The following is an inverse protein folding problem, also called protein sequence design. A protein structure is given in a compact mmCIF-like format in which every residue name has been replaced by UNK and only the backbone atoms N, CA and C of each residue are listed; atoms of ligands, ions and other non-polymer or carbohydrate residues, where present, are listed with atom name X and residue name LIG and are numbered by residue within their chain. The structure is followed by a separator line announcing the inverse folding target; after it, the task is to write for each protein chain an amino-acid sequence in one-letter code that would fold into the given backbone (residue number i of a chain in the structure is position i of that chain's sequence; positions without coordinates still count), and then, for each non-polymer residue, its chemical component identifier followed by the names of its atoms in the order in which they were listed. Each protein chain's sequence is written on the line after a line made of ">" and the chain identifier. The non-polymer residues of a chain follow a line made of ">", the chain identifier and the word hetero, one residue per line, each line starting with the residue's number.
data_IF_981964804684
#
_entry.id   IF_981964804684
#
_cell.length_a   1.000
_cell.length_b   1.000
_cell.length_c   1.000
_cell.angle_alpha   90.00
_cell.angle_beta   90.00
_cell.angle_gamma   90.00
#
_symmetry.space_group_name_H-M   'P 1'
#
loop_
_entity.id
_entity.type
_entity.pdbx_description
1 polymer ?
#
# COMPACT_ATOMS: atom_id res chain seq x y z
N UNK A 1 27.22 2.95 -3.43
CA UNK A 1 26.28 1.90 -4.42
C UNK A 1 27.18 0.09 -3.79
N UNK A 2 27.95 -0.31 -2.66
CA UNK A 2 28.81 -0.86 -1.81
C UNK A 2 27.56 -2.02 -1.15
N UNK A 3 26.81 -1.48 -0.28
CA UNK A 3 26.27 -1.89 0.68
C UNK A 3 24.73 -2.57 0.77
N UNK A 4 24.40 -2.50 -0.59
CA UNK A 4 23.42 -3.75 -1.02
C UNK A 4 23.69 -4.97 -1.21
N UNK A 5 24.98 -4.98 -2.16
CA UNK A 5 25.42 -6.41 -3.24
C UNK A 5 25.92 -7.06 -1.98
N UNK A 6 26.85 -6.63 -1.07
CA UNK A 6 27.16 -7.18 0.30
C UNK A 6 26.27 -7.95 1.14
N UNK A 7 25.22 -6.95 1.45
CA UNK A 7 24.06 -8.02 2.20
C UNK A 7 23.63 -9.00 0.93
N UNK A 8 23.02 -9.25 0.00
CA UNK A 8 22.54 -9.86 -1.07
C UNK A 8 23.72 -11.08 -1.17
N UNK A 9 24.68 -10.79 -1.00
CA UNK A 9 25.66 -11.72 -1.23
C UNK A 9 25.83 -12.86 -0.31
N UNK A 10 24.96 -12.45 1.07
CA UNK A 10 25.29 -13.78 1.75
C UNK A 10 24.54 -15.21 0.96
N UNK A 11 25.69 -15.87 1.64
CA UNK A 11 24.97 -17.36 1.16
C UNK A 11 23.97 -17.92 1.34
N UNK A 12 22.97 -17.19 2.57
CA UNK A 12 21.42 -17.58 3.07
C UNK A 12 20.54 -17.04 1.72
N UNK A 13 20.72 -16.23 1.00
CA UNK A 13 20.37 -15.91 0.11
C UNK A 13 20.52 -16.31 -1.49
N UNK A 14 21.47 -17.31 -1.43
CA UNK A 14 21.91 -17.79 -2.83
C UNK A 14 20.53 -18.36 -3.27
N UNK A 15 19.86 -19.20 -2.98
CA UNK A 15 18.76 -19.99 -3.60
C UNK A 15 17.64 -19.19 -4.21
N UNK A 16 17.57 -17.62 -3.38
CA UNK A 16 16.75 -16.84 -3.58
C UNK A 16 17.08 -16.05 -5.04
N UNK A 17 17.98 -15.62 -5.26
CA UNK A 17 19.26 -14.81 -6.15
C UNK A 17 19.00 -15.58 -7.42
N UNK A 18 19.23 -16.59 -7.15
CA UNK A 18 19.44 -17.84 -8.08
C UNK A 18 18.08 -17.73 -9.33
N UNK A 19 16.44 -18.41 -8.40
CA UNK A 19 15.29 -17.69 -8.86
C UNK A 19 15.71 -16.44 -9.81
N UNK A 20 15.93 -15.29 -9.51
CA UNK A 20 15.44 -13.98 -9.91
C UNK A 20 16.43 -13.92 -10.96
N UNK A 21 17.76 -14.37 -11.17
CA UNK A 21 18.46 -14.46 -12.70
C UNK A 21 17.93 -15.11 -13.44
N UNK A 22 17.83 -16.12 -13.08
CA UNK A 22 16.91 -16.79 -14.09
C UNK A 22 15.63 -16.24 -15.49
N UNK A 23 14.97 -15.03 -14.32
CA UNK A 23 13.93 -15.05 -14.94
C UNK A 23 14.21 -13.31 -16.07
N UNK A 24 15.51 -12.88 -15.13
CA UNK A 24 15.47 -11.08 -15.15
C UNK A 24 16.50 -11.18 -17.19
N UNK A 25 16.64 -12.43 -17.43
CA UNK A 25 17.38 -12.17 -18.95
C UNK A 25 15.96 -12.49 -20.28
N UNK A 26 14.93 -12.47 -19.83
CA UNK A 26 14.42 -12.91 -21.17
C UNK A 26 13.21 -11.82 -21.80
N UNK A 27 12.85 -10.98 -20.84
CA UNK A 27 12.12 -9.82 -20.98
C UNK A 27 12.76 -8.49 -20.29
N UNK A 28 12.24 -7.66 -21.34
CA UNK A 28 12.87 -5.68 -21.34
C UNK A 28 11.93 -5.42 -19.58
N UNK A 29 11.97 -6.48 -19.03
CA UNK A 29 11.58 -5.47 -17.70
C UNK A 29 11.36 -7.36 -16.82
N UNK A 30 11.45 -6.30 -15.04
CA UNK A 30 11.91 -7.85 -14.42
C UNK A 30 10.18 -8.06 -14.59
N UNK A 31 9.94 -9.73 -14.46
CA UNK A 31 8.95 -10.22 -13.89
C UNK A 31 8.48 -10.50 -12.46
N UNK A 32 7.21 -9.86 -12.12
CA UNK A 32 6.94 -9.72 -10.64
C UNK A 32 7.28 -10.57 -9.94
N UNK A 33 8.04 -10.45 -8.61
CA UNK A 33 8.67 -11.22 -7.46
C UNK A 33 8.10 -12.61 -7.64
N UNK A 34 6.62 -12.47 -7.29
CA UNK A 34 5.25 -13.43 -7.18
C UNK A 34 5.26 -14.95 -8.21
N UNK A 35 5.29 -14.11 -9.36
CA UNK A 35 5.17 -15.17 -10.55
C UNK A 35 6.46 -15.86 -10.59
N UNK A 36 7.43 -15.17 -10.63
CA UNK A 36 9.03 -16.30 -10.23
C UNK A 36 8.84 -17.38 -9.05
N UNK A 37 8.26 -17.27 -8.20
CA UNK A 37 7.53 -17.95 -7.27
C UNK A 37 6.01 -18.67 -7.49
N UNK A 38 6.08 -18.83 -8.51
CA UNK A 38 4.78 -19.69 -9.04
C UNK A 38 3.42 -19.39 -9.14
N UNK A 39 3.15 -17.55 -8.17
CA UNK A 39 1.91 -17.32 -7.99
C UNK A 39 1.58 -16.25 -9.43
N UNK A 40 0.03 -16.86 -9.31
CA UNK A 40 -0.07 -16.40 -10.82
C UNK A 40 -0.84 -14.90 -11.02
N UNK A 41 -0.76 -14.03 -9.04
CA UNK A 41 -1.28 -12.66 -8.75
C UNK A 41 -0.88 -12.50 -7.27
N UNK A 42 -0.78 -11.02 -6.67
CA UNK A 42 -0.99 -10.91 -5.58
C UNK A 42 -2.29 -11.39 -4.37
N UNK A 43 -3.26 -11.28 -5.70
CA UNK A 43 -4.57 -11.87 -4.64
C UNK A 43 -4.18 -13.58 -4.39
N UNK A 44 -3.69 -14.11 -5.57
CA UNK A 44 -3.78 -15.57 -4.88
C UNK A 44 -2.51 -15.63 -3.85
N UNK A 45 -1.55 -15.03 -4.00
CA UNK A 45 -0.99 -15.13 -2.79
C UNK A 45 -1.20 -14.72 -1.58
N UNK A 46 -2.07 -13.64 -1.50
CA UNK A 46 -2.75 -13.15 -0.33
C UNK A 46 -4.23 -14.21 0.23
N UNK A 47 -4.74 -14.87 -0.90
CA UNK A 47 -5.26 -16.26 -0.17
C UNK A 47 -4.15 -17.35 0.11
N UNK A 48 -3.35 -17.54 -0.09
CA UNK A 48 -2.47 -18.48 0.15
C UNK A 48 -2.03 -18.36 1.50
N UNK A 49 -1.98 -16.68 2.35
CA UNK A 49 -1.58 -16.49 3.66
C UNK A 49 -2.43 -16.11 4.30
N UNK A 50 -3.96 -16.63 4.00
CA UNK A 50 -4.61 -16.36 4.84
C UNK A 50 -5.29 -14.82 4.76
N UNK A 51 -4.50 -14.17 3.94
CA UNK A 51 -4.76 -12.84 4.02
C UNK A 51 -5.79 -11.63 2.87
N UNK A 52 -6.90 -12.93 1.99
CA UNK A 52 -7.24 -12.38 1.37
C UNK A 52 -8.59 -11.28 1.51
N UNK A 53 -9.33 -11.04 2.63
CA UNK A 53 -10.03 -10.22 3.22
C UNK A 53 -9.39 -9.04 3.43
N UNK A 54 -8.07 -8.89 3.62
CA UNK A 54 -7.14 -7.46 3.30
C UNK A 54 -7.13 -7.12 2.63
N UNK A 55 -6.59 -7.93 1.33
CA UNK A 55 -6.46 -7.82 -0.20
C UNK A 55 -7.52 -7.35 -0.53
N UNK A 56 -8.74 -8.12 -0.53
CA UNK A 56 -9.80 -7.00 -1.16
C UNK A 56 -10.42 -5.64 -0.39
N UNK A 57 -10.45 -5.66 0.89
CA UNK A 57 -10.73 -4.25 1.37
C UNK A 57 -9.53 -3.12 1.40
N UNK A 58 -8.32 -3.61 1.05
CA UNK A 58 -6.87 -2.53 0.66
C UNK A 58 -7.46 -2.08 -0.81
N UNK A 59 -7.61 -3.26 -1.63
CA UNK A 59 -7.99 -3.57 -3.47
C UNK A 59 -9.08 -2.58 -3.39
N UNK A 60 -10.35 -2.57 -2.98
CA UNK A 60 -11.70 -1.64 -2.68
C UNK A 60 -11.27 -0.67 -2.71
N UNK A 61 -10.52 -0.18 -1.11
CA UNK A 61 -10.32 1.03 -0.59
C UNK A 61 -10.05 1.84 -1.95
N UNK A 62 -8.69 1.73 -2.57
CA UNK A 62 -7.83 2.24 -3.24
C UNK A 62 -7.65 2.21 -4.82
N UNK A 63 -8.87 0.81 -5.59
CA UNK A 63 -8.53 0.77 -6.63
C UNK A 63 -10.04 1.17 -7.74
N UNK A 64 -10.99 0.65 -6.18
CA UNK A 64 -12.57 0.62 -6.76
C UNK A 64 -12.95 1.83 -7.30
N UNK A 65 -12.29 3.14 -6.83
CA UNK A 65 -12.26 4.70 -7.11
C UNK A 65 -12.36 4.62 -8.64
N UNK A 66 -10.95 4.11 -8.82
CA UNK A 66 -10.27 4.08 -10.24
C UNK A 66 -11.04 3.74 -11.71
N UNK A 67 -11.92 3.02 -11.22
CA UNK A 67 -12.62 2.18 -12.45
C UNK A 67 -13.91 3.05 -12.45
N UNK A 68 -14.33 3.14 -13.83
CA UNK A 68 -15.86 3.78 -13.80
C UNK A 68 -16.83 2.96 -13.15
N UNK A 69 -16.48 1.68 -12.99
CA UNK A 69 -17.99 0.74 -12.38
C UNK A 69 -18.42 0.96 -11.00
N UNK A 70 -17.63 1.82 -10.21
CA UNK A 70 -18.50 2.34 -9.36
C UNK A 70 -19.25 3.79 -9.28
N UNK A 71 -19.08 4.40 -10.22
CA UNK A 71 -19.65 5.80 -10.86
C UNK A 71 -20.89 6.33 -10.23
N UNK A 72 -21.87 4.68 -10.15
CA UNK A 72 -23.08 5.22 -9.12
C UNK A 72 -23.08 5.39 -8.16
N UNK A 73 -21.64 5.53 -7.21
CA UNK A 73 -21.75 5.64 -5.78
C UNK A 73 -21.62 7.35 -5.53
N UNK A 74 -21.16 8.15 -6.74
CA UNK A 74 -20.98 9.00 -6.86
C UNK A 74 -21.97 9.94 -7.41
N UNK A 75 -23.19 9.31 -7.33
CA UNK A 75 -24.12 10.09 -8.23
C UNK A 75 -25.69 10.07 -7.40
N UNK A 76 -26.35 11.01 -6.83
CA UNK A 76 -27.29 11.14 -5.57
C UNK A 76 -28.72 11.87 -6.65
N UNK A 77 -29.54 11.00 -6.74
CA UNK A 77 -31.27 11.94 -7.04
C UNK A 77 -31.81 12.22 -6.08
N UNK A 78 -32.32 13.33 -5.98
CA UNK A 78 -33.39 14.08 -5.51
C UNK A 78 -33.98 14.58 -5.79
N UNK A 79 -35.36 15.23 -5.55
CA UNK A 79 -36.44 15.38 -6.08
C UNK A 79 -36.23 16.82 -6.86
N UNK A 80 -35.79 16.53 -7.90
CA UNK A 80 -35.86 17.39 -8.92
C UNK A 80 -34.10 17.72 -9.52
N UNK A 81 -33.44 17.07 -8.64
CA UNK A 81 -31.69 17.54 -8.69
C UNK A 81 -31.50 16.71 -8.94
N UNK A 82 -29.76 16.22 -9.74
CA UNK A 82 -28.75 15.90 -10.12
C UNK A 82 -27.75 16.28 -9.05
N UNK A 83 -26.96 15.21 -7.82
CA UNK A 83 -25.97 15.99 -7.37
C UNK A 83 -24.77 14.86 -7.95
N UNK A 84 -23.54 14.99 -8.41
CA UNK A 84 -22.47 14.18 -9.01
C UNK A 84 -21.29 14.74 -7.94
N UNK A 85 -20.76 13.45 -6.12
CA UNK A 85 -19.97 13.50 -6.21
C UNK A 85 -18.56 13.37 -6.99
N UNK A 86 -17.23 13.82 -6.93
CA UNK A 86 -16.25 13.54 -7.13
C UNK A 86 -15.63 12.50 -6.96
N UNK A 87 -14.78 11.65 -8.03
CA UNK A 87 -14.25 10.65 -7.73
C UNK A 87 -12.95 10.49 -6.62
N UNK A 88 -12.61 11.34 -6.78
CA UNK A 88 -11.64 12.12 -5.42
C UNK A 88 -12.00 13.01 -4.59
N UNK A 89 -12.26 13.09 -3.25
CA UNK A 89 -12.21 14.11 -2.32
C UNK A 89 -12.01 13.80 -1.36
N UNK A 90 -11.15 15.33 -0.88
CA UNK A 90 -9.86 15.58 -0.15
C UNK A 90 -10.22 15.57 1.08
N UNK A 91 -11.97 15.05 2.03
CA UNK A 91 -11.80 14.69 3.37
C UNK A 91 -11.85 13.42 2.92
N UNK A 92 -11.25 12.18 2.35
CA UNK A 92 -10.70 11.04 2.10
C UNK A 92 -9.68 10.67 2.37
N UNK A 93 -8.23 12.12 2.41
CA UNK A 93 -7.17 12.36 2.36
C UNK A 93 -6.41 11.31 3.82
N UNK A 94 -7.65 12.39 5.05
CA UNK A 94 -6.95 11.26 6.50
C UNK A 94 -6.95 10.31 6.62
N UNK A 95 -8.39 9.53 6.22
CA UNK A 95 -8.51 7.93 5.97
C UNK A 95 -7.69 7.13 5.13
N UNK A 96 -6.95 8.08 4.22
CA UNK A 96 -5.95 7.22 3.24
C UNK A 96 -4.63 7.03 3.72
N UNK A 97 -4.12 8.25 4.30
CA UNK A 97 -3.07 8.14 5.15
C UNK A 97 -2.57 7.45 6.52
N UNK A 98 -4.20 7.34 7.64
CA UNK A 98 -4.57 6.56 8.45
C UNK A 98 -4.15 4.83 7.71
N UNK A 99 -4.84 4.76 6.70
CA UNK A 99 -4.43 3.22 6.23
C UNK A 99 -3.13 2.77 5.67
N UNK A 100 -2.34 3.89 5.23
CA UNK A 100 -1.01 3.66 4.41
C UNK A 100 -0.11 3.65 5.48
N UNK A 101 0.19 4.23 6.55
CA UNK A 101 0.64 4.10 7.55
C UNK A 101 0.35 2.85 8.16
N UNK A 102 -0.82 2.43 8.98
CA UNK A 102 -0.98 1.30 9.78
C UNK A 102 -0.24 0.20 8.53
N UNK A 103 -0.41 -0.37 7.43
CA UNK A 103 0.24 -1.02 6.36
C UNK A 103 1.97 -0.65 6.49
N UNK A 104 2.15 0.46 6.26
CA UNK A 104 3.71 0.87 6.42
C UNK A 104 4.55 0.06 7.66
N UNK A 105 3.68 0.75 8.71
CA UNK A 105 4.03 0.32 10.29
C UNK A 105 4.17 -1.96 10.55
N UNK A 106 3.07 -1.87 9.88
CA UNK A 106 3.17 -3.50 9.75
C UNK A 106 3.81 -4.05 9.24
N UNK A 107 4.07 -3.71 7.88
CA UNK A 107 5.39 -4.45 6.91
C UNK A 107 6.86 -4.47 7.45
N UNK A 108 7.19 -2.98 8.14
CA UNK A 108 8.63 -2.54 8.75
C UNK A 108 8.48 -3.99 9.82
N UNK A 109 7.55 -4.01 10.86
CA UNK A 109 7.73 -5.27 11.76
C UNK A 109 7.71 -5.92 11.68
N UNK A 110 7.21 -6.61 10.57
CA UNK A 110 7.78 -8.13 9.34
C UNK A 110 8.39 -7.93 9.12
N UNK A 111 9.43 -7.28 8.30
CA UNK A 111 10.85 -7.23 7.65
C UNK A 111 11.66 -7.08 8.82
N UNK A 112 12.05 -6.40 10.22
CA UNK A 112 12.11 -6.62 11.18
C UNK A 112 11.91 -7.93 11.87
N UNK A 113 11.38 -8.21 11.91
CA UNK A 113 10.85 -10.05 12.92
C UNK A 113 12.14 -10.68 12.20
N UNK A 114 12.20 -10.80 10.67
CA UNK A 114 12.43 -11.58 9.67
C UNK A 114 14.02 -11.36 9.67
N UNK A 115 14.72 -10.41 9.18
CA UNK A 115 15.74 -9.67 8.92
C UNK A 115 17.02 -9.43 9.62
N UNK A 116 16.55 -8.60 10.68
CA UNK A 116 16.42 -8.20 12.09
C UNK A 116 15.63 -7.87 13.13
N UNK A 117 16.04 -9.40 13.41
CA UNK A 117 15.54 -9.67 15.14
C UNK A 117 16.25 -9.03 16.51
N UNK A 118 15.34 -8.34 16.93
CA UNK A 118 16.46 -8.01 18.10
C UNK A 118 15.84 -6.16 17.88
N UNK A 119 15.51 -6.12 17.02
CA UNK A 119 15.62 -4.12 16.41
C UNK A 119 13.99 -3.77 17.04
N UNK A 120 13.10 -4.68 16.70
CA UNK A 120 11.70 -3.85 17.35
C UNK A 120 11.60 -3.34 18.23
N UNK A 121 12.23 -3.82 19.13
CA UNK A 121 12.06 -2.07 20.28
C UNK A 121 12.92 -1.07 20.06
N UNK A 122 13.78 -0.94 19.50
CA UNK A 122 14.05 0.42 19.19
C UNK A 122 13.56 0.84 17.54
N UNK A 123 13.11 0.13 17.34
CA UNK A 123 11.43 0.84 16.05
C UNK A 123 10.48 1.06 16.81
N UNK A 124 9.87 0.51 17.74
CA UNK A 124 8.79 1.02 18.73
C UNK A 124 9.01 2.18 19.61
N UNK A 125 10.23 2.07 20.05
CA UNK A 125 11.11 3.35 21.05
C UNK A 125 10.90 4.60 19.55
N UNK A 126 11.66 4.66 18.33
CA UNK A 126 11.53 5.54 17.37
C UNK A 126 10.38 5.62 16.94
N UNK A 127 8.77 4.95 16.91
CA UNK A 127 7.81 5.41 16.28
C UNK A 127 7.31 6.11 17.53
N UNK A 128 7.06 5.67 18.94
CA UNK A 128 6.42 6.41 20.16
C UNK A 128 6.90 7.78 20.15
N UNK A 129 8.48 7.98 19.86
CA UNK A 129 8.58 9.43 20.45
C UNK A 129 8.81 10.02 19.36
N UNK A 130 9.36 9.89 18.07
CA UNK A 130 8.86 10.95 17.05
C UNK A 130 8.10 10.85 15.97
N UNK A 131 7.59 9.61 15.83
CA UNK A 131 6.22 9.79 14.45
C UNK A 131 4.74 9.53 15.28
N UNK A 132 4.55 9.18 16.39
CA UNK A 132 3.47 8.57 16.62
C UNK A 132 2.44 10.13 16.90
N UNK A 133 2.49 10.97 17.45
CA UNK A 133 2.16 12.30 17.64
C UNK A 133 1.58 12.80 16.63
N UNK A 134 2.94 12.72 14.93
CA UNK A 134 2.28 13.05 13.42
C UNK A 134 1.18 12.21 12.87
N UNK A 135 1.28 11.27 13.47
CA UNK A 135 0.69 10.03 12.55
C UNK A 135 -0.95 9.80 13.23
N UNK A 136 -0.95 9.90 14.51
CA UNK A 136 -2.45 10.11 15.04
C UNK A 136 -3.21 11.91 14.93
N UNK A 137 -2.10 12.72 14.55
CA UNK A 137 -3.04 14.17 14.44
C UNK A 137 -3.83 13.57 13.23
N UNK A 138 -4.75 13.86 13.78
CA UNK A 138 -6.54 14.23 12.87
C UNK A 138 -6.53 15.53 11.57
N UNK A 139 -6.21 15.99 10.75
CA UNK A 139 -6.79 16.85 9.67
C UNK A 139 -7.97 16.76 9.67
N UNK A 140 -8.59 18.03 9.55
CA UNK A 140 -9.75 17.99 8.72
C UNK A 140 -9.59 19.01 7.79
N UNK A 141 -9.99 18.94 6.67
CA UNK A 141 -9.54 19.82 5.41
C UNK A 141 -11.41 20.23 4.65
N UNK A 142 -10.99 21.29 4.76
CA UNK A 142 -11.95 22.48 4.51
C UNK A 142 -11.28 22.72 2.87
N UNK A 143 -12.60 22.58 1.96
CA UNK A 143 -12.54 23.24 0.69
C UNK A 143 -13.58 24.31 1.12
N UNK A 144 -13.01 25.65 0.48
CA UNK A 144 -13.96 26.73 0.11
C UNK A 144 -13.81 26.65 -1.30
N UNK A 145 -14.97 26.80 -1.56
CA UNK A 145 -15.18 27.46 -2.80
C UNK A 145 -14.33 28.73 -3.20
N UNK A 146 -13.91 29.01 -4.51
CA UNK A 146 -13.87 30.15 -5.12
C UNK A 146 -14.96 30.28 -5.90
N UNK A 147 -15.59 31.53 -5.41
CA UNK A 147 -16.87 32.13 -6.48
C UNK A 147 -16.11 32.66 -7.67
N UNK A 148 -16.04 31.54 -8.65
CA UNK A 148 -16.53 31.93 -10.02
C UNK A 148 -17.37 32.87 -10.80
N UNK A 149 -17.13 34.00 -10.63
CA UNK A 149 -18.89 34.34 -11.19
C UNK A 149 -18.33 34.71 -12.50
N UNK A 150 -19.08 33.72 -13.37
CA UNK A 150 -19.73 33.71 -14.43
C UNK A 150 -20.75 34.75 -14.81
#
# INVERSE_FOLDING_TARGET
>A
MIRIDSLLADPQFAPINQNFERHYRKHHFDEPWYKIYGARSIRQVSKDIGKLSEYDGIYLSLSGVTHGSDIWSSIFFGTGKLAVAPIREPQHIPSSVQLAVTITLRVYTLVLKEFRSGEEENFARKYRAEWRARFLKKYQIEIKPTETVI
#
